data_IF_825897753126
#
_entry.id   IF_825897753126
#
_cell.length_a   1.000
_cell.length_b   1.000
_cell.length_c   1.000
_cell.angle_alpha   90.00
_cell.angle_beta   90.00
_cell.angle_gamma   90.00
#
_symmetry.space_group_name_H-M   'P 1'
#
loop_
_entity.id
_entity.type
_entity.pdbx_description
1 polymer ?
#
# COMPACT_ATOMS: atom_id res chain seq x y z
N UNK A 1 3.93 16.44 -24.01
CA UNK A 1 4.10 15.22 -23.16
C UNK A 1 4.82 14.98 -22.53
N UNK A 2 6.03 15.19 -23.00
CA UNK A 2 7.21 15.04 -21.98
C UNK A 2 6.67 15.29 -20.60
N UNK A 3 7.62 16.48 -20.50
CA UNK A 3 7.08 17.50 -19.38
C UNK A 3 6.30 16.82 -18.38
N UNK A 4 4.51 16.29 -18.75
CA UNK A 4 3.83 15.79 -18.15
C UNK A 4 4.18 14.51 -17.53
N UNK A 5 4.97 13.83 -18.30
CA UNK A 5 5.25 12.61 -17.89
C UNK A 5 6.40 12.78 -16.95
N UNK A 6 7.94 13.21 -16.96
CA UNK A 6 8.59 13.50 -16.10
C UNK A 6 7.68 14.30 -14.62
N UNK A 7 6.87 15.19 -14.77
CA UNK A 7 5.93 15.63 -13.70
C UNK A 7 5.48 14.48 -13.00
N UNK A 8 4.24 13.19 -14.14
CA UNK A 8 4.08 12.09 -13.41
C UNK A 8 4.97 11.67 -12.57
N UNK A 9 6.27 10.91 -12.94
CA UNK A 9 6.80 10.24 -12.54
C UNK A 9 7.15 10.70 -11.04
N UNK A 10 7.70 12.21 -11.33
CA UNK A 10 8.24 12.63 -9.99
C UNK A 10 7.04 12.42 -9.04
N UNK A 11 6.05 13.15 -9.36
CA UNK A 11 4.58 12.91 -7.99
C UNK A 11 4.34 11.93 -7.72
N UNK A 12 4.55 10.67 -8.64
CA UNK A 12 4.32 9.20 -8.05
C UNK A 12 5.79 8.91 -7.17
N UNK A 13 6.71 8.86 -7.70
CA UNK A 13 8.01 8.88 -6.55
C UNK A 13 7.55 9.26 -5.35
N UNK A 14 7.42 10.70 -4.89
CA UNK A 14 7.05 11.65 -4.14
C UNK A 14 5.77 10.85 -3.17
N UNK A 15 4.29 10.53 -3.81
CA UNK A 15 3.74 9.53 -3.75
C UNK A 15 3.91 8.21 -2.49
N UNK A 16 5.05 7.95 -3.29
CA UNK A 16 5.31 6.49 -3.00
C UNK A 16 6.48 6.40 -1.80
N UNK A 17 7.03 7.73 -1.83
CA UNK A 17 8.00 8.11 -0.42
C UNK A 17 7.22 8.42 0.75
N UNK A 18 5.92 8.98 0.83
CA UNK A 18 4.73 9.56 1.49
C UNK A 18 4.40 8.40 2.03
N UNK A 19 4.03 7.04 1.44
CA UNK A 19 3.35 5.72 1.92
C UNK A 19 4.51 5.11 2.45
N UNK A 20 5.86 5.31 2.23
CA UNK A 20 6.95 4.48 2.95
C UNK A 20 7.04 5.21 4.69
N UNK A 21 6.69 6.72 4.43
CA UNK A 21 6.58 7.57 5.31
C UNK A 21 5.11 6.65 6.74
N UNK A 22 4.34 6.46 5.97
CA UNK A 22 3.41 5.94 6.39
C UNK A 22 3.51 4.85 7.03
N UNK A 23 4.27 3.86 6.21
CA UNK A 23 4.45 2.32 7.12
C UNK A 23 5.98 2.23 7.73
N UNK A 24 6.30 3.28 8.20
CA UNK A 24 7.56 3.78 8.47
C UNK A 24 6.79 3.45 10.86
N UNK A 25 5.94 4.23 10.22
CA UNK A 25 5.00 5.05 11.41
C UNK A 25 4.60 3.79 12.05
N UNK A 26 3.91 2.88 11.20
CA UNK A 26 2.98 1.65 11.70
C UNK A 26 4.32 0.54 12.51
N UNK A 27 5.75 0.50 11.99
CA UNK A 27 6.43 -0.24 11.92
C UNK A 27 7.16 -0.14 13.25
N UNK A 28 7.71 1.88 13.30
CA UNK A 28 8.34 2.56 14.63
C UNK A 28 7.89 2.11 15.87
N UNK A 29 6.67 1.71 16.12
CA UNK A 29 5.85 1.27 17.44
C UNK A 29 6.40 0.18 17.72
N UNK A 30 6.70 -1.03 17.36
CA UNK A 30 7.37 -2.08 17.47
C UNK A 30 8.78 -1.99 17.64
N UNK A 31 8.99 -1.73 16.68
CA UNK A 31 11.04 -2.16 16.17
C UNK A 31 11.42 -0.36 15.14
N UNK A 32 12.99 0.01 15.19
CA UNK A 32 13.37 0.90 14.16
C UNK A 32 13.22 0.51 13.34
N UNK A 33 12.67 0.26 11.87
CA UNK A 33 13.23 -0.64 11.06
C UNK A 33 14.64 0.68 9.95
N UNK A 34 14.70 -0.65 9.33
CA UNK A 34 16.06 0.20 8.56
C UNK A 34 15.17 0.50 7.00
N UNK A 35 15.56 1.58 6.41
CA UNK A 35 14.52 2.04 5.74
C UNK A 35 15.09 1.54 4.21
N UNK A 36 16.50 1.02 3.97
CA UNK A 36 16.70 0.55 2.95
C UNK A 36 15.76 -0.59 2.49
N UNK A 37 15.59 -1.45 3.70
CA UNK A 37 14.52 -2.95 3.90
C UNK A 37 13.55 -3.00 3.22
N UNK A 38 13.19 -1.79 4.05
CA UNK A 38 11.36 -1.77 3.72
C UNK A 38 11.27 -1.05 1.98
N UNK A 39 12.27 -0.40 1.20
CA UNK A 39 12.12 -0.02 0.48
C UNK A 39 12.01 -0.78 -0.80
N UNK A 40 12.99 -1.78 -0.63
CA UNK A 40 13.25 -3.09 -1.26
C UNK A 40 11.85 -4.46 -1.04
N UNK A 41 11.31 -4.01 -0.21
CA UNK A 41 10.30 -4.80 0.44
C UNK A 41 8.71 -4.15 -0.60
N UNK A 42 9.13 -2.86 -0.65
CA UNK A 42 7.82 -2.20 -1.12
C UNK A 42 8.19 -1.97 -3.33
N UNK A 43 9.45 -2.43 -3.31
CA UNK A 43 9.60 -2.30 -4.79
C UNK A 43 9.34 -3.75 -5.74
N UNK A 44 9.79 -4.45 -4.86
CA UNK A 44 9.60 -6.04 -4.88
C UNK A 44 7.77 -6.47 -4.75
N UNK A 45 7.22 -6.08 -3.92
CA UNK A 45 5.37 -6.36 -3.64
C UNK A 45 4.90 -5.28 -4.85
N UNK A 46 5.10 -3.86 -5.35
CA UNK A 46 4.66 -3.77 -6.31
C UNK A 46 5.04 -4.69 -7.53
N UNK A 47 6.45 -4.49 -8.25
CA UNK A 47 6.67 -5.38 -9.51
C UNK A 47 5.81 -6.51 -9.22
N UNK A 48 5.91 -7.46 -8.04
CA UNK A 48 4.80 -9.04 -8.20
C UNK A 48 3.09 -8.33 -8.38
N UNK A 49 2.93 -7.55 -7.61
CA UNK A 49 1.60 -7.20 -7.84
C UNK A 49 1.34 -6.61 -9.27
N UNK A 50 2.33 -5.79 -10.31
CA UNK A 50 1.99 -5.30 -11.89
C UNK A 50 2.14 -7.03 -12.42
N UNK A 51 2.48 -8.49 -11.85
CA UNK A 51 2.45 -9.48 -12.59
C UNK A 51 1.65 -10.61 -11.98
N UNK A 52 1.01 -10.46 -10.80
CA UNK A 52 0.43 -11.46 -10.78
C UNK A 52 -0.84 -11.03 -9.62
N UNK A 53 -2.39 -11.34 -10.18
CA UNK A 53 -3.23 -10.99 -9.59
C UNK A 53 -3.37 -11.38 -8.36
N UNK A 54 -4.44 -10.65 -7.48
CA UNK A 54 -4.85 -11.43 -6.05
C UNK A 54 -3.55 -10.72 -4.94
N UNK A 55 -2.83 -9.31 -5.34
CA UNK A 55 -2.28 -8.53 -4.84
C UNK A 55 -0.93 -9.16 -3.76
N UNK A 56 -0.80 -10.51 -4.30
CA UNK A 56 0.26 -11.39 -3.82
C UNK A 56 1.76 -10.66 -3.18
N UNK A 57 1.95 -9.75 -4.32
CA UNK A 57 2.92 -9.06 -3.43
C UNK A 57 2.59 -8.03 -2.50
N UNK A 58 1.26 -7.65 -1.87
CA UNK A 58 1.55 -6.99 -0.69
C UNK A 58 2.09 -7.91 0.49
N UNK A 59 0.82 -9.69 0.16
CA UNK A 59 1.87 -10.76 1.00
C UNK A 59 2.89 -11.31 0.72
N UNK A 60 3.75 -10.79 -0.21
CA UNK A 60 5.61 -10.46 -0.64
C UNK A 60 5.88 -9.81 0.57
N UNK A 61 5.30 -8.54 0.42
CA UNK A 61 5.75 -7.41 1.09
C UNK A 61 6.23 -7.60 2.73
N UNK A 62 4.92 -8.09 3.02
CA UNK A 62 4.89 -8.67 4.85
C UNK A 62 5.92 -9.57 4.83
N UNK A 63 5.84 -10.70 4.38
CA UNK A 63 6.67 -11.75 4.31
C UNK A 63 8.39 -11.74 4.46
N UNK A 64 8.30 -11.00 3.54
CA UNK A 64 10.04 -10.46 3.05
C UNK A 64 10.30 -9.69 4.44
N UNK A 65 9.64 -8.43 4.72
CA UNK A 65 10.05 -7.79 5.75
C UNK A 65 10.04 -8.68 6.87
N UNK A 66 9.02 -9.27 7.32
CA UNK A 66 8.83 -9.86 8.57
C UNK A 66 9.59 -10.94 9.01
N UNK A 67 10.01 -11.17 7.84
CA UNK A 67 11.09 -12.80 8.29
C UNK A 67 12.23 -11.74 8.80
N UNK A 68 12.48 -10.65 8.49
CA UNK A 68 14.17 -9.59 9.05
C UNK A 68 13.40 -9.23 10.62
N UNK A 69 12.44 -9.02 11.00
CA UNK A 69 11.46 -8.32 11.93
C UNK A 69 11.83 -9.35 13.71
N UNK A 70 12.32 -8.61 14.33
CA UNK A 70 12.02 -9.25 15.80
C UNK A 70 10.55 -9.63 16.23
N UNK A 71 10.09 -8.85 15.66
CA UNK A 71 8.12 -9.28 16.02
C UNK A 71 7.59 -10.04 15.02
N UNK A 72 8.46 -10.59 13.98
CA UNK A 72 7.58 -11.71 13.17
C UNK A 72 6.89 -11.75 11.88
N UNK A 73 6.65 -12.37 11.42
CA UNK A 73 5.78 -12.36 10.08
C UNK A 73 3.94 -11.84 9.95
N UNK A 74 3.56 -12.18 11.29
CA UNK A 74 2.53 -11.64 11.86
C UNK A 74 2.28 -10.43 12.02
N UNK A 75 3.23 -9.63 12.56
CA UNK A 75 2.94 -8.38 13.04
C UNK A 75 2.91 -7.30 11.50
N UNK A 76 4.14 -7.75 10.31
CA UNK A 76 4.50 -7.57 9.41
C UNK A 76 3.30 -7.34 8.17
N UNK A 77 2.42 -8.33 8.31
CA UNK A 77 1.05 -8.79 7.73
C UNK A 77 0.02 -7.73 8.35
N UNK A 78 -0.49 -7.71 9.76
CA UNK A 78 -1.32 -6.73 10.20
C UNK A 78 -0.80 -5.30 9.79
N UNK A 79 0.26 -4.89 9.46
CA UNK A 79 0.76 -3.60 9.17
C UNK A 79 0.44 -3.25 7.68
N UNK A 80 0.91 -4.29 6.76
CA UNK A 80 0.18 -3.84 5.09
C UNK A 80 -1.29 -4.33 5.40
N UNK A 81 -1.61 -4.91 6.20
CA UNK A 81 -3.32 -5.17 5.98
C UNK A 81 -3.57 -3.67 6.03
N UNK A 82 -2.99 -3.32 7.10
CA UNK A 82 -4.00 -1.48 7.74
C UNK A 82 -3.54 -0.63 7.24
N UNK A 83 -2.58 -0.58 6.10
CA UNK A 83 -1.91 0.18 4.99
C UNK A 83 -2.90 0.34 3.81
N UNK A 84 -3.15 -0.84 3.56
CA UNK A 84 -4.11 -0.87 2.33
C UNK A 84 -5.81 -1.09 3.13
N UNK A 85 -5.87 -0.87 4.04
CA UNK A 85 -7.34 -0.40 4.92
C UNK A 85 -8.10 0.68 4.46
N UNK A 86 -6.50 1.58 5.05
CA UNK A 86 -6.76 3.00 4.77
C UNK A 86 -7.12 3.25 3.30
N UNK A 87 -6.03 3.05 2.40
CA UNK A 87 -6.05 2.97 0.95
C UNK A 87 -7.46 3.34 0.47
N UNK A 88 -7.89 2.14 1.09
CA UNK A 88 -9.16 1.61 0.46
C UNK A 88 -10.52 2.59 0.46
N UNK A 89 -10.47 3.17 1.74
CA UNK A 89 -11.38 4.33 2.23
C UNK A 89 -10.99 5.04 1.22
N UNK A 90 -9.90 5.88 0.70
CA UNK A 90 -9.71 7.03 0.37
C UNK A 90 -10.37 6.34 -1.68
N UNK A 91 -9.87 5.87 -1.97
CA UNK A 91 -10.74 4.78 -3.00
C UNK A 91 -11.96 5.46 -3.05
N UNK A 92 -12.66 4.91 -2.22
CA UNK A 92 -14.00 5.09 -1.26
C UNK A 92 -14.82 6.32 -2.05
N UNK A 93 -13.93 7.32 -1.09
CA UNK A 93 -13.88 8.70 -1.62
C UNK A 93 -13.93 9.43 -2.40
N UNK A 94 -12.44 8.89 -3.07
CA UNK A 94 -12.29 9.80 -4.54
C UNK A 94 -13.47 9.06 -5.37
N UNK A 95 -14.02 7.71 -5.85
CA UNK A 95 -15.39 7.72 -6.45
C UNK A 95 -16.58 8.18 -6.33
N UNK A 96 -16.49 8.59 -4.70
CA UNK A 96 -17.80 9.50 -3.91
C UNK A 96 -17.61 10.53 -4.46
N UNK A 97 -16.78 11.35 -4.71
CA UNK A 97 -16.03 12.59 -4.95
C UNK A 97 -16.67 13.02 -6.60
N UNK A 98 -15.93 11.68 -7.52
CA UNK A 98 -16.22 12.16 -9.04
C UNK A 98 -17.84 12.09 -9.09
N UNK A 99 -18.44 11.20 -8.12
CA UNK A 99 -20.04 10.74 -8.06
C UNK A 99 -21.00 12.25 -8.05
N UNK A 100 -20.53 12.56 -6.89
CA UNK A 100 -20.79 14.00 -6.14
C UNK A 100 -20.60 15.05 -7.66
N UNK A 101 -19.38 14.86 -8.27
CA UNK A 101 -18.87 15.97 -9.26
C UNK A 101 -19.60 15.83 -10.49
N UNK A 102 -20.39 15.00 -10.87
CA UNK A 102 -21.37 14.73 -12.04
C UNK A 102 -20.20 13.88 -12.98
N UNK A 103 -19.31 13.49 -12.45
CA UNK A 103 -18.00 12.74 -13.62
C UNK A 103 -17.83 11.42 -13.53
N UNK A 104 -17.61 11.07 -15.06
CA UNK A 104 -17.47 9.62 -15.41
C UNK A 104 -18.79 8.22 -15.35
N UNK A 105 -20.07 9.47 -15.36
CA UNK A 105 -21.08 8.29 -15.52
C UNK A 105 -21.36 6.90 -14.88
N UNK A 106 -22.10 6.13 -15.50
CA UNK A 106 -22.42 4.89 -14.87
C UNK A 106 -21.44 4.32 -14.36
N UNK A 107 -20.10 3.84 -15.03
CA UNK A 107 -19.21 3.40 -14.66
C UNK A 107 -18.60 3.91 -13.32
N UNK A 108 -18.21 5.25 -13.09
CA UNK A 108 -17.96 5.55 -11.43
C UNK A 108 -19.15 5.31 -10.83
N UNK A 109 -20.39 5.59 -10.58
CA UNK A 109 -21.65 5.23 -10.09
C UNK A 109 -21.44 3.63 -9.37
N UNK A 110 -21.15 2.92 -10.60
CA UNK A 110 -20.73 1.39 -10.13
C UNK A 110 -19.72 1.11 -9.14
N UNK A 111 -18.61 1.50 -9.38
CA UNK A 111 -17.46 1.83 -9.17
C UNK A 111 -17.49 2.19 -7.54
N UNK A 112 -18.20 3.38 -7.30
CA UNK A 112 -18.41 3.94 -5.84
C UNK A 112 -19.13 3.46 -5.26
N UNK A 113 -20.43 2.51 -5.83
CA UNK A 113 -21.46 1.52 -4.74
C UNK A 113 -20.50 0.30 -4.40
N UNK A 114 -19.51 -0.28 -5.48
CA UNK A 114 -18.70 -1.33 -4.66
C UNK A 114 -17.43 -0.61 -3.81
N UNK A 115 -16.74 0.00 -3.96
CA UNK A 115 -15.91 0.53 -2.80
C UNK A 115 -16.57 1.03 -1.36
N UNK A 116 -17.82 2.00 -1.67
CA UNK A 116 -18.86 2.15 -0.64
C UNK A 116 -19.42 0.85 0.32
N UNK A 117 -19.44 -0.06 -0.18
CA UNK A 117 -20.41 -1.73 0.17
C UNK A 117 -19.02 -1.96 0.79
N UNK A 118 -18.16 -1.99 -0.22
CA UNK A 118 -17.00 -3.13 0.59
C UNK A 118 -15.62 -2.44 1.70
N UNK A 119 -15.82 -0.89 1.48
CA UNK A 119 -15.44 0.26 2.43
C UNK A 119 -16.25 -0.32 4.05
N UNK A 120 -17.78 -0.62 3.94
CA UNK A 120 -18.37 -0.55 4.84
C UNK A 120 -18.28 -1.63 5.70
N UNK A 121 -18.64 -2.72 4.95
CA UNK A 121 -18.06 -4.57 4.90
C UNK A 121 -16.38 -4.68 5.99
N UNK A 122 -15.63 -4.13 5.29
CA UNK A 122 -14.55 -4.02 5.82
C UNK A 122 -14.04 -2.86 7.78
N UNK A 123 -14.98 -2.25 7.10
CA UNK A 123 -15.06 -1.45 8.50
C UNK A 123 -15.87 -2.19 10.16
N UNK A 124 -16.56 -2.74 9.58
CA UNK A 124 -17.23 -3.62 10.25
C UNK A 124 -16.79 -5.25 10.42
N UNK A 125 -16.03 -5.92 9.51
CA UNK A 125 -14.78 -6.87 9.64
C UNK A 125 -13.89 -5.99 10.76
N UNK A 126 -13.06 -4.84 10.72
CA UNK A 126 -12.56 -4.42 11.50
C UNK A 126 -12.42 -4.23 13.08
N UNK A 127 -14.28 -3.96 13.19
CA UNK A 127 -15.18 -3.52 14.89
C UNK A 127 -14.94 -5.40 15.07
N UNK A 128 -15.29 -6.02 13.72
CA UNK A 128 -15.63 -7.73 14.49
C UNK A 128 -14.18 -8.28 15.10
N UNK A 129 -13.41 -7.76 14.34
CA UNK A 129 -11.86 -8.75 14.81
C UNK A 129 -11.74 -7.98 16.25
N UNK A 130 -11.78 -6.69 16.64
CA UNK A 130 -11.32 -6.04 17.61
C UNK A 130 -12.38 -6.50 18.89
N UNK A 131 -13.34 -6.32 18.46
CA UNK A 131 -14.58 -7.18 19.32
C UNK A 131 -14.45 -8.32 20.08
N UNK A 132 -14.55 -9.51 18.50
CA UNK A 132 -14.76 -11.02 19.18
C UNK A 132 -13.28 -11.21 19.35
N UNK A 133 -12.63 -10.71 19.22
CA UNK A 133 -10.47 -11.15 19.19
C UNK A 133 -10.65 -12.01 20.96
N UNK A 134 -11.30 -12.09 21.30
CA UNK A 134 -11.23 -13.22 22.60
C UNK A 134 -11.87 -14.78 22.24
N UNK A 135 -12.85 -14.56 21.08
CA UNK A 135 -13.26 -15.41 20.64
C UNK A 135 -11.93 -15.79 19.51
N UNK A 136 -11.57 -15.15 18.68
CA UNK A 136 -10.90 -15.48 17.75
C UNK A 136 -9.48 -16.12 18.03
N UNK A 137 -9.41 -15.50 19.33
CA UNK A 137 -8.07 -16.50 20.27
C UNK A 137 -8.56 -18.01 20.56
N UNK A 138 -9.65 -18.01 20.88
CA UNK A 138 -10.08 -19.08 21.12
C UNK A 138 -10.52 -20.10 20.27
N UNK A 139 -11.10 -19.72 18.72
CA UNK A 139 -11.21 -20.36 17.68
C UNK A 139 -9.62 -20.57 17.22
N UNK A 140 -8.94 -20.18 16.82
CA UNK A 140 -7.48 -20.05 16.83
C UNK A 140 -6.42 -21.19 17.21
N UNK A 141 -7.01 -21.45 18.91
CA UNK A 141 -6.93 -22.20 19.34
C UNK A 141 -7.07 -23.93 19.52
N UNK A 142 -8.72 -23.81 18.87
CA UNK A 142 -8.99 -25.11 18.43
C UNK A 142 -8.80 -25.67 17.44
N UNK A 143 -8.34 -24.53 16.11
CA UNK A 143 -7.81 -24.61 14.90
C UNK A 143 -6.40 -25.25 14.70
N UNK A 144 -6.01 -23.99 15.36
CA UNK A 144 -4.23 -24.74 15.99
C UNK A 144 -4.29 -25.97 16.33
N UNK A 145 -4.83 -26.41 17.70
CA UNK A 145 -5.54 -27.50 17.82
C UNK A 145 -5.57 -29.10 17.19
N UNK A 146 -5.98 -29.02 16.22
CA UNK A 146 -6.21 -30.06 14.71
C UNK A 146 -4.88 -30.42 14.67
N UNK A 147 -3.40 -29.18 14.62
CA UNK A 147 -2.77 -29.79 13.90
C UNK A 147 -1.47 -30.15 15.03
N UNK A 148 -0.17 -30.51 14.33
CA UNK A 148 1.26 -31.12 15.71
C UNK A 148 1.55 -30.10 16.41
N UNK A 149 1.87 -30.52 17.49
CA UNK A 149 2.72 -29.38 18.38
C UNK A 149 3.34 -28.61 18.14
N UNK A 150 4.24 -28.32 17.29
CA UNK A 150 4.83 -27.37 16.39
C UNK A 150 4.17 -26.45 15.39
N UNK A 151 3.48 -26.54 14.64
CA UNK A 151 2.53 -26.00 14.17
C UNK A 151 1.54 -25.24 15.00
N UNK A 152 1.07 -25.74 15.84
CA UNK A 152 0.10 -25.28 16.79
C UNK A 152 0.60 -23.95 17.73
N UNK A 153 1.76 -24.19 17.58
CA UNK A 153 2.85 -23.33 18.40
C UNK A 153 3.30 -21.91 17.59
N UNK A 154 3.21 -21.96 16.65
CA UNK A 154 3.46 -21.27 15.40
C UNK A 154 2.50 -20.69 15.10
N UNK A 155 1.39 -21.06 14.81
CA UNK A 155 0.65 -20.62 14.77
C UNK A 155 -0.19 -19.69 15.07
N UNK A 156 -0.37 -20.16 16.55
CA UNK A 156 -0.79 -19.34 17.67
C UNK A 156 -0.03 -17.69 17.85
N UNK A 157 1.39 -18.16 18.11
CA UNK A 157 2.39 -16.74 17.84
C UNK A 157 1.91 -16.16 16.74
N UNK A 158 1.56 -16.49 15.38
CA UNK A 158 1.40 -15.47 14.45
C UNK A 158 -0.17 -15.04 14.86
N UNK A 159 -1.22 -15.68 15.34
CA UNK A 159 -2.52 -14.87 15.12
C UNK A 159 -2.29 -14.07 16.57
N UNK A 160 -1.43 -14.23 17.29
CA UNK A 160 -1.35 -13.51 18.38
C UNK A 160 -0.53 -12.33 18.93
N UNK A 161 -0.12 -12.36 17.84
CA UNK A 161 0.89 -11.03 17.29
C UNK A 161 -0.03 -10.43 16.07
N UNK A 162 -0.70 -10.76 15.38
CA UNK A 162 -1.47 -10.34 14.32
C UNK A 162 -2.41 -9.80 15.08
N UNK A 163 -3.46 -10.48 16.17
CA UNK A 163 -4.36 -9.77 16.71
C UNK A 163 -4.03 -8.38 17.60
N UNK A 164 -3.03 -8.77 18.47
CA UNK A 164 -2.32 -7.44 18.90
C UNK A 164 -2.00 -6.56 18.26
N UNK A 165 -1.25 -6.65 17.22
CA UNK A 165 -0.88 -5.56 16.47
C UNK A 165 -1.84 -4.99 16.02
N UNK A 166 -3.20 -5.21 15.68
CA UNK A 166 -4.44 -4.43 15.31
C UNK A 166 -5.07 -3.25 16.52
N UNK A 167 -4.72 -3.91 17.52
CA UNK A 167 -5.33 -3.38 18.90
C UNK A 167 -4.23 -2.05 19.52
N UNK A 168 -2.62 -2.41 19.30
CA UNK A 168 -2.06 -1.24 19.52
C UNK A 168 -1.92 -0.01 18.10
N UNK A 169 -2.19 -0.69 17.36
CA UNK A 169 -2.11 0.49 16.30
C UNK A 169 -3.41 1.59 16.20
N UNK A 170 -4.38 1.71 17.25
CA UNK A 170 -5.31 2.24 17.64
C UNK A 170 -4.61 3.46 18.81
N UNK A 171 -2.95 3.22 19.00
CA UNK A 171 -2.38 4.03 19.82
C UNK A 171 -1.22 4.96 18.97
N UNK A 172 -1.66 5.01 17.54
CA UNK A 172 -0.70 6.16 16.72
C UNK A 172 -0.83 7.41 16.78
N UNK A 173 -0.50 8.32 16.55
CA UNK A 173 -0.47 9.64 16.41
C UNK A 173 -1.18 9.96 14.80
N UNK A 174 -2.71 9.71 15.38
CA UNK A 174 -3.66 9.86 14.05
C UNK A 174 -3.41 10.93 13.06
N UNK A 175 -3.30 12.26 14.03
CA UNK A 175 -2.98 13.45 13.24
C UNK A 175 -1.81 13.04 12.15
N UNK A 176 -0.43 12.50 12.44
CA UNK A 176 0.43 12.99 11.57
C UNK A 176 0.38 11.55 10.45
N UNK A 177 -0.57 10.73 10.91
CA UNK A 177 -0.88 9.17 9.94
C UNK A 177 -1.73 10.03 8.50
N UNK A 178 -2.74 11.03 9.38
CA UNK A 178 -4.02 11.51 8.24
C UNK A 178 -3.18 12.46 7.70
N UNK A 179 -2.04 13.38 7.97
CA UNK A 179 -1.07 14.34 7.25
C UNK A 179 -0.12 13.08 6.07
N UNK A 180 0.09 12.34 6.91
CA UNK A 180 0.88 11.35 5.24
C UNK A 180 0.24 11.14 4.62
N UNK A 181 -1.41 10.23 4.71
CA UNK A 181 -2.18 9.92 4.01
C UNK A 181 -2.41 11.04 2.85
N UNK A 182 -3.21 12.38 3.37
CA UNK A 182 -3.62 13.62 2.70
C UNK A 182 -2.36 13.46 1.52
N UNK A 183 -1.22 13.87 2.39
CA UNK A 183 0.20 14.19 1.33
C UNK A 183 0.18 13.47 -0.06
N UNK A 184 0.25 12.18 0.47
CA UNK A 184 0.46 10.74 -0.27
C UNK A 184 -0.56 10.65 -1.33
N UNK A 185 -1.94 10.85 -1.35
CA UNK A 185 -3.09 10.67 -1.88
C UNK A 185 -3.11 12.08 -3.00
N UNK A 186 -2.60 13.45 -2.47
CA UNK A 186 -2.44 14.40 -3.25
C UNK A 186 -1.42 14.11 -4.47
N UNK A 187 -0.04 13.46 -4.18
CA UNK A 187 0.72 13.43 -4.84
C UNK A 187 0.12 12.68 -5.84
N UNK A 188 -0.52 11.30 -5.21
CA UNK A 188 -1.56 10.28 -6.69
C UNK A 188 -2.33 11.13 -7.42
N UNK A 189 -3.08 11.88 -7.06
CA UNK A 189 -3.88 12.64 -8.10
C UNK A 189 -3.59 13.16 -8.64
N UNK A 190 -2.57 14.06 -8.44
CA UNK A 190 -1.67 14.87 -9.00
C UNK A 190 -0.62 14.38 -9.85
N UNK A 191 -0.26 13.25 -9.97
CA UNK A 191 0.86 12.56 -10.74
C UNK A 191 -0.54 11.59 -11.86
N UNK A 192 -1.82 11.71 -11.34
CA UNK A 192 -2.67 10.92 -12.13
C UNK A 192 -3.25 11.97 -13.66
N UNK A 193 -3.07 13.38 -12.74
CA UNK A 193 -3.59 14.60 -13.63
C UNK A 193 -2.78 14.30 -14.61
N UNK A 194 -1.08 14.38 -14.34
CA UNK A 194 -0.51 15.00 -15.04
C UNK A 194 0.10 13.75 -16.19
N UNK A 195 -0.79 12.17 -16.35
CA UNK A 195 -0.54 11.08 -16.80
C UNK A 195 -1.92 11.39 -17.47
N UNK A 196 -3.30 11.99 -17.20
CA UNK A 196 -3.57 11.95 -17.93
C UNK A 196 -3.86 12.85 -19.16
N UNK A 197 -3.28 13.92 -18.95
CA UNK A 197 -2.24 14.84 -19.85
C UNK A 197 -1.39 14.58 -20.66
N UNK A 198 -0.70 13.66 -19.87
CA UNK A 198 0.52 13.26 -21.08
C UNK A 198 -0.20 11.70 -22.25
N UNK A 199 -1.08 10.88 -21.73
CA UNK A 199 -1.77 10.52 -22.77
C UNK A 199 -2.82 10.91 -23.37
N UNK A 200 -3.80 12.41 -23.20
CA UNK A 200 -4.56 13.10 -24.16
C UNK A 200 -3.04 14.12 -25.06
N UNK A 201 -2.20 14.34 -24.88
CA UNK A 201 -0.97 14.92 -25.60
C UNK A 201 -0.27 13.59 -26.75
N UNK A 202 -0.52 12.41 -26.14
CA UNK A 202 0.21 10.63 -26.90
C UNK A 202 -1.83 10.39 -28.21
N UNK A 203 -2.37 11.39 -27.60
CA UNK A 203 -3.59 10.78 -29.22
C UNK A 203 -4.98 9.90 -28.32
N UNK A 204 -4.69 9.98 -26.67
CA UNK A 204 -5.85 9.00 -25.94
C UNK A 204 -6.53 10.11 -25.18
N UNK A 205 -7.26 10.58 -25.20
CA UNK A 205 -8.49 11.67 -24.66
C UNK A 205 -8.89 10.94 -22.88
N UNK A 206 -7.80 11.27 -22.42
CA UNK A 206 -8.47 10.82 -20.97
C UNK A 206 -8.19 11.79 -20.06
N UNK A 207 -9.36 11.73 -19.41
CA UNK A 207 -9.46 12.82 -17.88
C UNK A 207 -9.30 11.99 -16.35
N UNK A 208 -8.85 12.69 -15.34
CA UNK A 208 -8.27 12.06 -14.23
C UNK A 208 -9.18 10.76 -14.16
N UNK A 209 -10.73 10.93 -14.20
CA UNK A 209 -11.52 10.18 -13.36
C UNK A 209 -11.15 8.90 -14.50
N UNK A 210 -10.84 8.93 -15.63
CA UNK A 210 -10.72 7.75 -16.84
C UNK A 210 -8.82 7.31 -16.38
N UNK A 211 -8.47 7.85 -15.77
CA UNK A 211 -7.10 7.29 -15.13
C UNK A 211 -7.53 6.46 -14.10
N UNK A 212 -8.30 7.27 -13.57
CA UNK A 212 -8.59 6.57 -11.96
C UNK A 212 -9.84 5.28 -12.50
N UNK A 213 -10.59 5.25 -12.46
CA UNK A 213 -11.51 3.95 -13.10
C UNK A 213 -10.05 2.99 -13.85
N UNK A 214 -9.27 3.35 -14.88
CA UNK A 214 -8.46 2.54 -15.36
C UNK A 214 -7.93 2.27 -14.33
N UNK A 215 -7.29 2.49 -13.04
CA UNK A 215 -6.22 1.91 -12.16
C UNK A 215 -7.13 0.91 -10.82
N UNK A 216 -8.54 1.82 -10.32
CA UNK A 216 -9.08 1.66 -9.54
C UNK A 216 -10.24 0.68 -10.12
N UNK A 217 -10.77 0.61 -11.03
CA UNK A 217 -12.13 0.09 -11.37
C UNK A 217 -12.41 -1.19 -11.79
N UNK A 218 -13.68 -2.07 -11.68
CA UNK A 218 -13.86 -3.23 -11.21
C UNK A 218 -12.77 -4.28 -11.95
N UNK A 219 -12.26 -3.68 -13.28
CA UNK A 219 -11.35 -4.40 -14.13
C UNK A 219 -9.86 -3.68 -14.47
N UNK A 220 -9.77 -3.53 -12.71
CA UNK A 220 -8.25 -2.77 -12.70
C UNK A 220 -6.90 -3.07 -12.97
N UNK A 221 -6.13 -1.91 -14.07
CA UNK A 221 -5.22 -2.49 -15.15
C UNK A 221 -4.00 -2.90 -14.25
N UNK A 222 -3.91 -4.74 -14.42
CA UNK A 222 -2.84 -5.68 -14.37
C UNK A 222 -2.55 -5.61 -16.13
N UNK A 223 -1.43 -6.53 -16.16
CA UNK A 223 -1.01 -6.23 -17.55
C UNK A 223 -2.24 -6.71 -18.65
N UNK A 224 -3.35 -7.02 -18.07
CA UNK A 224 -4.48 -7.58 -18.84
C UNK A 224 -4.56 -6.03 -19.66
N UNK A 225 -5.28 -5.61 -19.01
CA UNK A 225 -5.16 -3.95 -19.58
C UNK A 225 -4.42 -3.78 -21.06
N UNK A 226 -3.45 -4.01 -21.26
CA UNK A 226 -2.80 -3.47 -21.93
C UNK A 226 -2.38 -4.70 -23.03
N UNK A 227 -3.49 -6.03 -22.97
CA UNK A 227 -3.69 -6.89 -23.92
C UNK A 227 -4.51 -6.09 -24.87
N UNK A 228 -4.65 -7.12 -25.75
CA UNK A 228 -5.47 -7.20 -27.34
C UNK A 228 -6.81 -7.52 -26.38
N UNK A 229 -7.80 -6.50 -26.49
CA UNK A 229 -8.68 -6.92 -25.52
C UNK A 229 -9.25 -6.26 -24.54
N UNK A 230 -7.98 -5.41 -23.55
CA UNK A 230 -8.16 -4.63 -22.36
C UNK A 230 -8.41 -3.46 -22.67
N UNK A 231 -8.91 -2.31 -21.61
CA UNK A 231 -9.16 -1.02 -21.28
C UNK A 231 -8.17 -0.26 -22.19
N UNK A 232 -7.06 -0.49 -22.56
CA UNK A 232 -5.82 0.41 -23.66
C UNK A 232 -5.53 -0.89 -25.19
N UNK A 233 -6.32 -1.78 -24.93
CA UNK A 233 -5.99 -2.62 -26.09
C UNK A 233 -6.27 -2.01 -27.42
N UNK A 234 -6.94 -1.01 -27.56
CA UNK A 234 -6.87 -0.33 -29.13
C UNK A 234 -6.62 1.08 -28.59
N UNK A 235 -5.77 0.87 -27.70
CA UNK A 235 -5.22 2.55 -27.69
C UNK A 235 -4.09 2.61 -28.55
N UNK A 236 -3.70 3.94 -29.19
CA UNK A 236 -2.37 4.13 -29.55
C UNK A 236 -0.95 3.07 -29.19
N UNK A 237 -0.14 3.07 -29.99
CA UNK A 237 1.44 2.16 -29.22
C UNK A 237 1.90 3.19 -28.31
N UNK A 238 1.94 4.33 -28.50
CA UNK A 238 2.99 5.69 -27.75
C UNK A 238 2.02 5.61 -26.44
N UNK A 239 0.91 5.83 -26.28
CA UNK A 239 -0.41 5.26 -24.93
C UNK A 239 0.25 4.42 -24.10
N UNK A 240 0.22 3.21 -24.88
CA UNK A 240 0.48 1.78 -24.11
C UNK A 240 1.80 1.98 -23.07
N UNK A 241 2.92 2.62 -24.09
CA UNK A 241 4.40 2.53 -23.46
C UNK A 241 4.43 3.84 -22.73
N UNK A 242 3.72 4.40 -22.70
CA UNK A 242 3.77 5.37 -21.42
C UNK A 242 3.17 5.34 -20.73
N UNK A 243 2.48 4.38 -20.48
CA UNK A 243 1.73 4.01 -19.27
C UNK A 243 2.58 2.80 -18.91
N UNK A 244 3.08 1.95 -19.24
CA UNK A 244 4.44 1.02 -18.89
C UNK A 244 5.59 1.37 -18.17
N UNK A 245 5.95 2.87 -19.25
CA UNK A 245 7.11 3.35 -18.44
C UNK A 245 6.68 4.19 -17.06
N UNK A 246 5.39 4.65 -17.33
CA UNK A 246 4.74 4.87 -15.83
C UNK A 246 4.42 3.89 -14.75
N UNK A 247 4.63 2.61 -15.05
CA UNK A 247 4.41 1.66 -13.62
C UNK A 247 6.01 1.35 -13.79
N UNK A 248 6.56 1.23 -14.81
CA UNK A 248 8.27 0.46 -14.38
C UNK A 248 9.16 1.36 -14.05
N UNK A 249 9.07 2.49 -14.59
CA UNK A 249 10.30 3.83 -14.13
C UNK A 249 9.90 4.18 -12.37
N UNK A 250 9.08 4.31 -11.92
CA UNK A 250 9.13 4.58 -10.56
C UNK A 250 9.75 3.45 -9.41
N UNK A 251 9.28 2.44 -10.10
CA UNK A 251 9.86 0.97 -9.69
C UNK A 251 11.35 0.57 -9.48
N UNK A 252 11.65 0.70 -11.25
CA UNK A 252 13.37 0.37 -11.71
C UNK A 252 14.09 1.80 -10.77
N UNK A 253 13.49 3.13 -10.25
CA UNK A 253 13.81 4.26 -9.40
C UNK A 253 14.24 3.67 -8.26
N UNK A 254 13.04 3.19 -7.50
CA UNK A 254 13.16 2.32 -6.01
C UNK A 254 14.00 1.45 -5.92
N UNK A 255 13.99 0.47 -7.02
CA UNK A 255 15.35 -0.75 -6.67
C UNK A 255 16.66 -0.03 -7.01
N UNK A 256 16.91 1.04 -7.61
CA UNK A 256 17.82 1.56 -8.18
C UNK A 256 18.48 2.58 -6.31
N UNK A 257 17.85 3.12 -6.03
CA UNK A 257 18.11 3.40 -4.52
C UNK A 257 18.84 2.58 -3.81
N UNK A 258 18.53 1.36 -3.54
CA UNK A 258 18.62 0.80 -2.96
C UNK A 258 19.74 -0.44 -3.28
N UNK A 259 20.50 -0.39 -4.09
CA UNK A 259 21.66 0.10 -4.90
C UNK A 259 22.93 0.99 -4.23
N UNK A 260 22.33 2.02 -3.98
CA UNK A 260 23.57 2.93 -3.49
C UNK A 260 24.08 2.49 -2.60
N UNK A 261 25.47 2.95 -2.50
CA UNK A 261 26.55 2.71 -1.38
C UNK A 261 26.38 3.40 -0.24
N UNK A 262 26.61 2.40 1.43
CA UNK A 262 25.68 2.74 2.45
C UNK A 262 26.18 4.21 2.93
N UNK A 263 27.02 4.59 2.20
CA UNK A 263 27.63 6.20 2.79
C UNK A 263 26.27 7.24 2.25
N UNK A 264 25.76 6.77 1.40
CA UNK A 264 24.87 7.83 0.50
C UNK A 264 23.17 7.54 0.72
N UNK A 265 22.94 5.72 1.39
CA UNK A 265 21.58 5.60 2.11
C UNK A 265 21.87 5.94 4.14
N UNK A 266 23.00 6.62 4.17
CA UNK A 266 23.45 6.84 5.91
C UNK A 266 22.54 8.45 5.86
N UNK A 267 23.15 9.33 4.18
CA UNK A 267 22.36 10.64 4.68
C UNK A 267 20.57 10.57 4.66
N UNK A 268 20.36 9.04 3.85
CA UNK A 268 18.58 9.18 3.75
C UNK A 268 18.31 8.34 5.29
N UNK A 269 19.55 7.74 5.87
CA UNK A 269 19.09 7.18 6.85
C UNK A 269 19.05 8.46 8.76
N UNK A 270 20.62 9.33 8.06
CA UNK A 270 20.61 10.49 8.83
C UNK A 270 19.67 11.36 9.86
N UNK A 271 18.85 11.64 9.09
CA UNK A 271 17.48 12.21 9.88
C UNK A 271 16.49 11.20 10.84
N UNK A 272 17.18 10.42 11.13
CA UNK A 272 16.77 9.43 12.41
C UNK A 272 17.91 9.68 13.70
N UNK A 273 18.96 10.14 13.03
CA UNK A 273 19.67 9.71 14.74
C UNK A 273 19.98 10.93 15.20
N UNK A 274 19.11 11.86 15.15
CA UNK A 274 18.94 13.38 16.33
C UNK A 274 17.89 13.01 17.00
N UNK A 275 17.51 11.79 17.49
CA UNK A 275 16.72 11.74 18.51
C UNK A 275 17.07 10.73 19.56
N UNK A 276 17.45 10.86 21.17
CA UNK A 276 18.17 10.61 21.68
C UNK A 276 17.85 9.14 22.06
N UNK A 277 18.72 8.12 22.07
CA UNK A 277 18.41 6.40 22.54
C UNK A 277 17.64 6.69 24.13
N UNK A 278 16.19 5.66 23.54
CA UNK A 278 15.24 5.07 24.52
C UNK A 278 16.22 4.58 25.50
N UNK A 279 16.80 5.27 26.49
CA UNK A 279 17.61 4.64 27.97
C UNK A 279 17.30 3.03 28.21
N UNK A 280 17.84 2.14 28.24
CA UNK A 280 17.39 1.12 28.57
C UNK A 280 17.33 0.84 30.01
N UNK A 281 16.18 1.06 30.56
CA UNK A 281 15.52 0.63 31.65
C UNK A 281 14.10 0.61 31.35
N UNK A 282 13.49 -0.74 30.84
CA UNK A 282 12.20 -1.96 30.93
C UNK A 282 12.51 -3.07 30.15
N UNK A 283 13.57 -3.71 30.67
CA UNK A 283 12.94 -5.04 30.21
C UNK A 283 13.58 -6.07 31.55
N UNK A 284 12.59 -6.04 32.56
CA UNK A 284 12.45 -6.49 33.85
C UNK A 284 10.86 -6.37 34.05
N UNK A 285 10.25 -7.25 33.49
CA UNK A 285 8.77 -7.67 34.29
C UNK A 285 7.90 -8.36 33.46
N UNK A 286 8.21 -10.07 33.37
CA UNK A 286 7.24 -11.19 33.26
C UNK A 286 5.86 -10.47 32.43
#
# INVERSE_FOLDING_TARGET
MTFYLVLSLFLVLVGHAFRLLRWEQFIRIYERPLRGQMLRGMAGGYALNFVLPFHLGDVFRAVFTGRRMKSGIGFALATVIMDRFLDVWFVALGFGAFWALGQGGAAVLGAAQYYLVFSLVLALGLVLVVALRDLLKKGCLAFCGLFNDTLKLDGMMFFWSLINTFKDLGRIKIGRLVVNTVLMWAAYLGSYTALAAALTAAGQPMALVDVFDLLFGRNAADLSALLPGGAMGAAAPAARILLLCWFALPLLAMWLVTLLPEKVRGAVNATSTCCPRPTRRTVRRF
#
